data_IF_639892725463
#
_entry.id   IF_639892725463
#
_cell.length_a   1.000
_cell.length_b   1.000
_cell.length_c   1.000
_cell.angle_alpha   90.00
_cell.angle_beta   90.00
_cell.angle_gamma   90.00
#
_symmetry.space_group_name_H-M   'P 1'
#
loop_
_entity.id
_entity.type
_entity.pdbx_description
1 polymer ?
#
# COMPACT_ATOMS: atom_id res chain seq x y z
N UNK A 1 6.13 -15.49 24.80
CA UNK A 1 7.17 -14.53 23.76
C UNK A 1 6.77 -14.51 22.57
N UNK A 2 5.87 -13.53 22.26
CA UNK A 2 5.41 -13.70 20.87
C UNK A 2 6.17 -11.93 20.46
N UNK A 3 7.16 -12.46 19.57
CA UNK A 3 7.88 -11.45 18.53
C UNK A 3 7.13 -10.88 17.74
N UNK A 4 5.98 -10.16 17.41
CA UNK A 4 5.99 -8.99 17.21
C UNK A 4 6.78 -8.54 15.85
N UNK A 5 6.89 -9.28 14.97
CA UNK A 5 7.46 -8.40 13.61
C UNK A 5 7.04 -7.09 13.68
N UNK A 6 7.44 -6.04 13.17
CA UNK A 6 6.45 -4.84 13.46
C UNK A 6 6.00 -4.72 12.34
N UNK A 7 4.90 -3.52 12.37
CA UNK A 7 4.28 -3.08 10.45
C UNK A 7 5.15 -2.08 9.90
N UNK A 8 6.13 -3.52 9.65
CA UNK A 8 6.72 -2.83 8.07
C UNK A 8 6.12 -2.96 7.09
N UNK A 9 5.76 -1.64 6.48
CA UNK A 9 4.90 -1.66 4.65
C UNK A 9 5.76 -2.41 3.83
N UNK A 10 7.63 -1.69 3.98
CA UNK A 10 8.45 -2.18 3.35
C UNK A 10 8.91 -3.33 3.35
N UNK A 11 8.27 -4.32 4.29
CA UNK A 11 8.46 -5.70 3.73
C UNK A 11 7.41 -6.38 2.51
N UNK A 12 6.79 -5.91 1.87
CA UNK A 12 5.82 -5.64 1.07
C UNK A 12 6.20 -6.13 -0.37
N UNK A 13 7.42 -5.58 -0.53
CA UNK A 13 8.40 -5.52 -1.82
C UNK A 13 8.82 -6.74 -2.22
N UNK A 14 8.60 -6.53 -3.74
CA UNK A 14 9.64 -7.09 -5.18
C UNK A 14 10.14 -5.54 -5.11
N UNK A 15 11.67 -5.12 -5.14
CA UNK A 15 12.04 -4.17 -5.98
C UNK A 15 12.11 -3.95 -7.38
N UNK A 16 10.78 -3.79 -8.02
CA UNK A 16 10.91 -4.31 -9.21
C UNK A 16 10.75 -2.88 -10.20
N UNK A 17 10.55 -1.50 -9.34
CA UNK A 17 10.18 -0.16 -9.78
C UNK A 17 11.74 -0.61 -11.20
N UNK A 18 11.55 -0.04 -12.00
CA UNK A 18 12.14 -0.07 -13.46
C UNK A 18 12.76 1.32 -12.86
N UNK A 19 12.65 2.21 -12.09
CA UNK A 19 13.47 3.19 -11.89
C UNK A 19 15.05 3.04 -11.49
N UNK A 20 15.84 3.78 -12.19
CA UNK A 20 17.06 3.69 -11.00
C UNK A 20 17.58 4.64 -10.31
N UNK A 21 18.06 4.73 -8.79
CA UNK A 21 18.21 5.76 -8.22
C UNK A 21 20.23 6.25 -8.30
N UNK A 22 20.28 7.78 -8.37
CA UNK A 22 22.02 7.84 -8.49
C UNK A 22 21.76 8.74 -6.58
N UNK A 23 22.60 7.70 -6.24
CA UNK A 23 23.29 8.49 -5.31
C UNK A 23 24.22 9.48 -5.37
N UNK A 24 24.20 10.85 -5.51
CA UNK A 24 24.60 12.41 -6.00
C UNK A 24 25.96 12.66 -5.16
N UNK A 25 26.58 11.54 -4.07
CA UNK A 25 27.02 11.86 -3.25
C UNK A 25 28.21 11.09 -3.81
N UNK A 26 27.98 9.93 -4.12
CA UNK A 26 29.20 8.73 -4.55
C UNK A 26 29.41 8.64 -6.52
N UNK A 27 28.36 9.65 -6.83
CA UNK A 27 27.72 9.13 -7.98
C UNK A 27 27.44 7.80 -8.75
N UNK A 28 27.08 7.11 -8.04
CA UNK A 28 26.68 5.53 -8.10
C UNK A 28 25.20 5.78 -8.59
N UNK A 29 24.91 4.90 -9.82
CA UNK A 29 23.62 4.69 -10.03
C UNK A 29 22.95 3.15 -9.51
N UNK A 30 22.23 3.57 -8.59
CA UNK A 30 21.94 2.05 -8.30
C UNK A 30 20.65 1.72 -9.36
N UNK A 31 20.43 0.28 -9.68
CA UNK A 31 19.32 0.03 -10.99
C UNK A 31 18.87 -1.71 -9.91
N UNK A 32 18.13 -1.96 -10.80
CA UNK A 32 17.34 -3.30 -10.38
C UNK A 32 18.69 -4.30 -10.01
N UNK A 33 19.77 -4.59 -10.96
CA UNK A 33 20.98 -5.18 -10.68
C UNK A 33 21.48 -5.71 -9.96
N UNK A 34 21.49 -4.46 -8.89
CA UNK A 34 21.91 -4.77 -7.43
C UNK A 34 21.18 -5.25 -6.61
N UNK A 35 19.40 -6.06 -7.12
CA UNK A 35 18.96 -6.40 -6.30
C UNK A 35 19.02 -7.98 -6.52
N UNK A 36 18.90 -8.71 -5.47
CA UNK A 36 19.35 -10.15 -4.69
C UNK A 36 17.76 -11.28 -5.60
N UNK A 37 17.74 -12.29 -6.23
CA UNK A 37 16.52 -12.64 -6.91
C UNK A 37 15.57 -12.59 -6.44
N UNK A 38 16.21 -13.28 -4.62
CA UNK A 38 14.80 -13.39 -3.66
C UNK A 38 14.35 -11.65 -3.26
N UNK A 39 14.91 -10.46 -3.65
CA UNK A 39 13.85 -9.46 -3.81
C UNK A 39 13.26 -9.12 -5.24
N UNK A 40 13.03 -9.83 -5.62
CA UNK A 40 12.32 -9.49 -7.14
C UNK A 40 11.41 -10.67 -7.17
N UNK A 41 11.55 -11.91 -6.96
CA UNK A 41 9.73 -12.82 -6.80
C UNK A 41 9.38 -13.17 -5.70
N UNK A 42 9.74 -12.07 -4.33
CA UNK A 42 9.49 -12.40 -3.00
C UNK A 42 9.41 -13.37 -2.43
N UNK A 43 10.71 -14.45 -3.23
CA UNK A 43 11.13 -15.73 -2.07
C UNK A 43 11.96 -15.13 -0.97
N UNK A 44 12.25 -13.66 -0.58
CA UNK A 44 12.82 -13.72 0.29
C UNK A 44 11.61 -13.15 1.58
N UNK A 45 10.78 -12.68 0.99
CA UNK A 45 9.71 -12.45 2.09
C UNK A 45 8.65 -13.68 2.19
N UNK A 46 8.56 -14.52 1.40
CA UNK A 46 7.84 -15.75 1.86
C UNK A 46 8.71 -16.72 2.35
N UNK A 47 9.59 -16.76 2.87
CA UNK A 47 10.67 -17.84 2.93
C UNK A 47 10.61 -16.98 4.51
N UNK A 48 10.73 -15.82 4.71
CA UNK A 48 11.43 -15.24 6.57
C UNK A 48 10.60 -15.08 7.37
N UNK A 49 9.39 -14.05 6.49
CA UNK A 49 7.93 -14.03 7.48
C UNK A 49 7.40 -14.55 7.41
N UNK A 50 6.33 -14.76 8.27
CA UNK A 50 5.23 -15.69 8.71
C UNK A 50 4.14 -14.39 8.85
N UNK A 51 3.17 -14.40 8.18
CA UNK A 51 1.84 -14.00 8.82
C UNK A 51 0.63 -14.39 8.98
N UNK A 52 -0.93 -13.96 9.59
CA UNK A 52 -1.63 -14.51 10.43
C UNK A 52 -2.76 -14.87 8.95
N UNK A 53 -1.81 -15.16 7.53
CA UNK A 53 -3.09 -15.75 6.48
C UNK A 53 -3.36 -16.78 6.90
N UNK A 54 -3.41 -17.84 7.52
CA UNK A 54 -4.21 -19.12 7.68
C UNK A 54 -5.05 -18.88 8.60
N UNK A 55 -5.16 -18.16 9.51
CA UNK A 55 -6.24 -17.67 10.61
C UNK A 55 -6.96 -16.50 10.40
N UNK A 56 -6.49 -15.85 9.11
CA UNK A 56 -7.50 -14.96 8.72
C UNK A 56 -8.14 -14.83 7.39
N UNK A 57 -7.83 -16.25 6.76
CA UNK A 57 -8.25 -16.98 5.86
C UNK A 57 -7.75 -15.89 4.31
N UNK A 58 -6.47 -15.83 4.47
CA UNK A 58 -5.68 -14.34 3.32
C UNK A 58 -5.13 -15.87 2.41
N UNK A 59 -4.12 -14.88 2.43
CA UNK A 59 -2.85 -15.84 1.69
C UNK A 59 -1.14 -15.74 1.49
N UNK A 60 -0.45 -16.50 2.34
CA UNK A 60 0.56 -16.61 2.61
C UNK A 60 1.02 -15.74 3.55
N UNK A 61 1.65 -14.80 2.78
CA UNK A 61 2.48 -13.39 3.54
C UNK A 61 1.78 -11.98 3.01
N UNK A 62 0.50 -12.38 2.01
CA UNK A 62 0.39 -11.41 1.40
C UNK A 62 -1.19 -10.14 1.49
N UNK A 63 -2.05 -11.30 1.80
CA UNK A 63 -2.57 -10.42 2.56
C UNK A 63 -3.17 -10.96 3.36
N UNK A 64 -3.69 -10.53 4.95
CA UNK A 64 -3.75 -11.29 6.22
C UNK A 64 -5.05 -10.09 7.07
N UNK A 65 -5.45 -10.60 7.67
CA UNK A 65 -5.83 -9.46 9.16
C UNK A 65 -5.66 -10.43 10.53
N UNK A 66 -5.89 -9.40 11.44
CA UNK A 66 -6.00 -9.73 12.68
C UNK A 66 -6.09 -8.66 13.62
N UNK A 67 -6.80 -8.59 14.88
CA UNK A 67 -7.02 -7.93 15.96
C UNK A 67 -5.89 -7.56 17.18
N UNK A 68 -5.92 -6.62 17.42
CA UNK A 68 -4.73 -6.21 18.43
C UNK A 68 -5.58 -4.95 18.92
N UNK A 69 -6.09 -5.27 20.35
CA UNK A 69 -6.48 -4.29 21.31
C UNK A 69 -7.97 -3.82 20.92
N UNK A 70 -8.12 -2.74 20.17
CA UNK A 70 -9.78 -2.17 20.13
C UNK A 70 -8.92 -2.08 18.62
N UNK A 71 -8.19 -2.41 17.69
CA UNK A 71 -8.18 -1.69 16.21
C UNK A 71 -7.99 -3.48 15.79
N UNK A 72 -8.48 -3.29 14.71
CA UNK A 72 -8.74 -4.44 13.45
C UNK A 72 -7.63 -4.12 12.03
N UNK A 73 -6.72 -5.05 12.48
CA UNK A 73 -5.73 -4.40 11.19
C UNK A 73 -6.01 -4.93 10.29
N UNK A 74 -5.95 -4.80 8.50
CA UNK A 74 -6.28 -5.54 7.34
C UNK A 74 -4.48 -5.31 6.61
N UNK A 75 -4.12 -6.31 6.39
CA UNK A 75 -3.19 -6.25 5.33
C UNK A 75 -3.62 -6.64 3.82
N UNK A 76 -3.11 -5.83 2.69
CA UNK A 76 -3.42 -6.05 1.25
C UNK A 76 -2.13 -5.78 0.49
N UNK A 77 -2.11 -6.99 -0.49
CA UNK A 77 -0.98 -6.69 -1.95
C UNK A 77 -1.85 -5.91 -2.75
N UNK A 78 -0.74 -4.79 -2.79
CA UNK A 78 -0.98 -4.09 -4.28
C UNK A 78 -0.23 -4.13 -5.61
N UNK A 79 0.93 -5.07 -5.73
CA UNK A 79 1.57 -5.53 -6.47
C UNK A 79 1.06 -6.43 -7.94
N UNK A 80 0.36 -7.58 -7.06
CA UNK A 80 0.25 -8.88 -8.06
C UNK A 80 -1.17 -8.91 -8.26
N UNK A 81 -1.83 -9.09 -7.56
CA UNK A 81 -3.35 -10.22 -7.06
C UNK A 81 -4.41 -8.70 -6.62
N UNK A 82 -4.03 -7.79 -6.84
CA UNK A 82 -4.84 -6.54 -5.98
C UNK A 82 -5.99 -6.04 -7.15
N UNK A 83 -6.56 -6.34 -8.00
CA UNK A 83 -7.52 -6.13 -8.97
C UNK A 83 -8.35 -6.85 -9.07
N UNK A 84 -9.84 -6.72 -9.51
CA UNK A 84 -10.55 -7.80 -9.74
C UNK A 84 -10.39 -8.22 -11.53
N UNK A 85 -10.97 -9.07 -12.06
CA UNK A 85 -11.02 -10.04 -13.32
C UNK A 85 -10.90 -8.70 -14.42
N UNK A 86 -10.21 -8.83 -15.42
CA UNK A 86 -10.16 -7.75 -16.35
C UNK A 86 -9.76 -6.48 -16.16
N UNK A 87 -8.77 -5.98 -15.02
CA UNK A 87 -7.80 -5.19 -14.88
C UNK A 87 -6.14 -5.47 -14.56
N UNK A 88 -5.62 -4.96 -14.76
CA UNK A 88 -3.49 -5.50 -14.86
C UNK A 88 -3.28 -4.54 -13.82
N UNK A 89 -3.04 -5.70 -12.20
CA UNK A 89 -2.25 -5.08 -11.44
C UNK A 89 -0.54 -4.56 -11.45
N UNK A 90 -0.11 -3.78 -11.00
CA UNK A 90 1.85 -3.16 -11.61
C UNK A 90 2.21 -4.40 -11.81
N UNK A 91 2.66 -5.51 -11.03
CA UNK A 91 3.69 -6.47 -11.47
C UNK A 91 3.09 -7.80 -12.42
N UNK A 92 1.66 -7.66 -12.51
CA UNK A 92 0.78 -8.44 -13.53
C UNK A 92 1.25 -8.66 -14.86
N UNK A 93 0.90 -9.58 -15.70
CA UNK A 93 0.84 -9.69 -16.93
C UNK A 93 0.62 -8.32 -17.66
N UNK A 94 1.28 -7.95 -18.42
CA UNK A 94 1.34 -6.44 -19.00
C UNK A 94 0.71 -5.30 -18.10
N UNK A 95 1.20 -5.21 -16.62
CA UNK A 95 1.46 -4.07 -15.91
C UNK A 95 2.43 -3.26 -16.29
N UNK A 96 2.44 -2.29 -15.55
CA UNK A 96 3.75 -1.33 -15.30
C UNK A 96 5.30 -1.80 -14.53
N UNK A 97 5.05 -2.71 -14.26
CA UNK A 97 6.02 -3.23 -13.90
C UNK A 97 6.27 -5.48 -14.38
N UNK A 98 5.77 -5.16 -15.59
CA UNK A 98 5.45 -6.76 -16.06
C UNK A 98 7.17 -7.29 -16.59
N UNK A 99 7.82 -7.65 -15.62
CA UNK A 99 9.10 -8.51 -15.91
C UNK A 99 9.50 -9.19 -14.75
N UNK A 100 8.88 -9.50 -13.44
CA UNK A 100 9.64 -10.22 -12.67
C UNK A 100 9.17 -11.26 -12.28
N UNK A 101 8.00 -11.62 -13.26
CA UNK A 101 7.54 -13.25 -12.18
C UNK A 101 6.82 -12.99 -11.29
N UNK A 102 6.08 -11.97 -10.53
CA UNK A 102 5.82 -11.87 -8.85
C UNK A 102 4.47 -12.20 -8.34
N UNK A 103 3.93 -13.42 -9.84
CA UNK A 103 2.06 -13.75 -9.22
C UNK A 103 1.97 -14.46 -10.86
N UNK A 104 0.70 -14.39 -10.16
CA UNK A 104 -0.06 -14.42 -8.77
C UNK A 104 -0.16 -15.15 -8.11
N UNK A 105 -0.13 -15.21 -6.38
CA UNK A 105 -0.46 -15.82 -6.03
C UNK A 105 -1.66 -16.38 -4.87
N UNK A 106 -2.66 -15.66 -5.50
CA UNK A 106 -4.11 -16.53 -5.71
C UNK A 106 -4.58 -16.50 -7.02
N UNK A 107 -5.75 -17.11 -6.56
CA UNK A 107 -6.38 -16.83 -7.38
C UNK A 107 -7.33 -15.46 -7.90
N UNK A 108 -8.05 -15.30 -9.41
CA UNK A 108 -8.53 -14.17 -9.62
C UNK A 108 -9.65 -13.77 -8.91
N UNK A 109 -9.87 -12.49 -8.43
CA UNK A 109 -10.75 -11.71 -7.41
C UNK A 109 -10.86 -12.51 -5.97
N UNK A 110 -9.58 -12.89 -5.91
CA UNK A 110 -9.75 -14.14 -4.34
C UNK A 110 -9.11 -13.14 -3.20
N UNK A 111 -8.29 -11.99 -3.60
CA UNK A 111 -7.85 -11.13 -2.56
C UNK A 111 -9.02 -9.82 -2.06
N UNK A 112 -9.58 -9.63 -3.22
CA UNK A 112 -11.14 -8.37 -3.60
C UNK A 112 -12.02 -9.07 -2.72
N UNK A 113 -12.68 -10.50 -2.86
CA UNK A 113 -13.76 -11.03 -2.12
C UNK A 113 -12.92 -11.38 -0.69
N UNK A 114 -11.84 -11.74 -0.37
CA UNK A 114 -11.62 -11.41 1.04
C UNK A 114 -11.29 -10.46 1.42
N UNK A 115 -11.03 -9.46 0.49
CA UNK A 115 -11.16 -8.13 1.89
C UNK A 115 -12.30 -7.42 2.08
N UNK A 116 -13.42 -7.70 1.00
CA UNK A 116 -15.05 -7.00 1.65
C UNK A 116 -15.17 -8.32 2.74
N UNK A 117 -15.04 -9.38 2.64
CA UNK A 117 -15.78 -10.71 3.77
C UNK A 117 -15.36 -10.16 5.17
N UNK A 118 -13.91 -10.09 5.04
CA UNK A 118 -13.21 -9.08 6.33
C UNK A 118 -13.93 -8.31 6.75
N UNK A 119 -13.73 -6.98 6.13
CA UNK A 119 -14.20 -5.83 6.61
C UNK A 119 -16.10 -5.98 6.70
N UNK A 120 -16.82 -7.22 5.93
CA UNK A 120 -18.05 -7.12 6.48
C UNK A 120 -18.07 -7.45 8.12
N UNK A 121 -16.86 -8.45 8.42
CA UNK A 121 -17.26 -9.66 9.41
C UNK A 121 -16.44 -8.67 10.81
N UNK A 122 -16.16 -7.48 10.55
CA UNK A 122 -15.82 -6.55 11.91
C UNK A 122 -17.09 -6.03 12.65
N UNK A 123 -17.11 -6.57 13.96
CA UNK A 123 -17.53 -5.76 15.57
C UNK A 123 -17.24 -5.18 15.66
N UNK A 124 -17.55 -3.83 15.24
CA UNK A 124 -16.95 -2.28 15.49
C UNK A 124 -17.23 -1.84 17.00
N UNK A 125 -18.41 -2.86 17.92
CA UNK A 125 -18.33 -3.14 19.28
C UNK A 125 -16.99 -3.13 20.33
N UNK A 126 -16.50 -4.38 19.43
CA UNK A 126 -15.13 -4.64 20.33
C UNK A 126 -14.09 -4.15 19.49
N UNK A 127 -13.94 -3.77 18.05
CA UNK A 127 -12.61 -3.31 17.62
C UNK A 127 -13.64 -2.09 16.82
N UNK A 128 -13.39 -1.58 17.40
CA UNK A 128 -13.82 0.09 17.03
C UNK A 128 -13.21 0.87 15.90
N UNK A 129 -11.63 0.64 15.68
CA UNK A 129 -11.05 1.25 15.10
C UNK A 129 -10.63 -0.13 13.54
N UNK A 130 -10.41 0.10 12.46
CA UNK A 130 -10.27 -0.25 11.64
C UNK A 130 -8.73 0.48 10.59
N UNK A 131 -7.69 -0.38 10.63
CA UNK A 131 -6.72 0.14 10.25
C UNK A 131 -6.52 -0.64 8.65
N UNK A 132 -6.41 -0.06 7.68
CA UNK A 132 -5.34 -0.44 6.65
C UNK A 132 -4.24 -0.80 5.86
N UNK A 133 -3.32 -2.05 5.75
CA UNK A 133 -1.53 -1.64 5.17
C UNK A 133 -1.97 -2.44 4.04
N UNK A 134 -1.20 -0.85 3.27
CA UNK A 134 -0.97 -1.53 1.68
C UNK A 134 -0.12 -0.70 1.05
N UNK A 135 1.22 -1.24 0.17
CA UNK A 135 2.42 -0.94 -0.75
C UNK A 135 2.03 0.55 -1.07
N UNK A 136 1.91 0.47 -2.39
CA UNK A 136 1.43 1.41 -3.07
C UNK A 136 0.46 2.18 -2.74
N UNK A 137 1.15 3.85 -2.71
CA UNK A 137 0.06 4.92 -2.53
C UNK A 137 -0.97 5.17 -3.88
N UNK A 138 -2.39 5.91 -2.98
CA UNK A 138 -3.28 6.15 -4.10
C UNK A 138 -3.51 7.70 -3.89
N UNK A 139 -3.28 7.88 -3.35
CA UNK A 139 -3.24 9.47 -3.14
C UNK A 139 -2.00 9.68 -2.60
N UNK A 140 -0.63 10.96 -3.61
CA UNK A 140 0.75 11.22 -3.33
C UNK A 140 0.72 12.47 -4.32
N UNK A 141 1.23 13.67 -3.27
CA UNK A 141 1.55 15.20 -4.49
C UNK A 141 2.96 15.27 -5.01
N UNK A 142 3.64 14.11 -5.54
CA UNK A 142 4.93 13.79 -6.08
C UNK A 142 4.46 14.01 -7.43
N UNK A 143 4.87 15.06 -8.14
CA UNK A 143 4.78 15.47 -9.71
C UNK A 143 5.55 14.79 -10.46
N UNK A 144 5.69 14.27 -11.41
CA UNK A 144 6.28 13.69 -12.51
C UNK A 144 8.01 12.79 -11.96
N UNK A 145 7.54 11.89 -11.18
CA UNK A 145 8.34 11.05 -10.08
C UNK A 145 7.73 9.84 -10.43
N UNK A 146 8.87 8.98 -11.42
CA UNK A 146 8.41 7.27 -11.82
C UNK A 146 8.36 6.53 -10.07
N UNK A 147 9.12 7.35 -9.06
CA UNK A 147 8.43 6.85 -7.90
C UNK A 147 6.95 6.58 -7.31
N UNK A 148 6.73 7.89 -7.78
CA UNK A 148 4.90 7.92 -7.42
C UNK A 148 4.33 7.05 -7.73
N UNK A 149 4.16 6.27 -8.53
CA UNK A 149 3.86 4.88 -9.28
C UNK A 149 2.69 4.62 -8.31
N UNK A 150 1.62 5.12 -8.55
CA UNK A 150 0.05 5.00 -8.33
C UNK A 150 -0.65 3.88 -8.60
N UNK A 151 -0.98 2.92 -7.81
CA UNK A 151 -1.58 2.14 -8.17
C UNK A 151 -3.88 2.13 -8.95
N UNK A 152 -3.75 3.31 -9.48
CA UNK A 152 -4.99 3.32 -9.71
C UNK A 152 -6.11 2.62 -9.37
N UNK A 153 -5.73 1.75 -10.16
CA UNK A 153 -6.86 0.16 -10.26
C UNK A 153 -6.94 -0.47 -8.93
N UNK A 154 -6.27 -0.54 -8.54
CA UNK A 154 -6.20 -1.07 -6.88
C UNK A 154 -7.13 0.03 -6.04
N UNK A 155 -6.71 1.28 -6.71
CA UNK A 155 -8.10 2.19 -5.41
C UNK A 155 -9.07 2.21 -6.39
N UNK A 156 -9.42 2.01 -7.09
CA UNK A 156 -10.96 2.06 -7.73
C UNK A 156 -11.76 0.73 -7.39
N UNK A 157 -10.70 -0.74 -7.14
CA UNK A 157 -11.26 -1.65 -6.83
C UNK A 157 -11.81 -1.83 -5.23
N UNK A 158 -10.84 -1.13 -4.02
CA UNK A 158 -10.62 -1.19 -3.04
C UNK A 158 -11.30 -0.34 -1.96
N UNK A 159 -11.22 1.37 -2.29
CA UNK A 159 -11.48 2.51 -1.83
C UNK A 159 -12.79 2.71 -1.22
N UNK A 160 -13.76 2.04 -2.27
CA UNK A 160 -15.24 1.88 -2.44
C UNK A 160 -15.66 1.75 -1.42
N UNK A 161 -14.80 -0.35 -0.79
CA UNK A 161 -15.13 -0.99 -0.25
C UNK A 161 -14.78 -0.06 1.34
N UNK A 162 -13.70 0.42 1.68
CA UNK A 162 -12.93 0.73 2.42
C UNK A 162 -14.17 2.20 2.69
N UNK A 163 -14.69 3.12 2.13
CA UNK A 163 -15.70 4.03 2.16
C UNK A 163 -16.85 3.22 2.77
N UNK A 164 -17.14 1.92 2.39
CA UNK A 164 -18.37 1.48 2.50
C UNK A 164 -18.74 0.90 3.78
N UNK A 165 -17.70 0.32 4.22
CA UNK A 165 -17.01 -0.47 5.65
C UNK A 165 -16.79 0.48 7.08
N UNK A 166 -16.61 1.94 6.54
CA UNK A 166 -16.25 2.96 7.07
C UNK A 166 -14.59 2.70 7.73
N UNK A 167 -13.93 2.03 7.01
CA UNK A 167 -12.03 2.17 7.48
C UNK A 167 -11.94 3.44 7.79
N UNK A 168 -11.23 3.62 8.97
CA UNK A 168 -10.69 5.03 9.57
C UNK A 168 -9.41 5.31 9.34
N UNK A 169 -8.40 4.59 9.04
CA UNK A 169 -7.36 4.84 8.66
C UNK A 169 -6.34 3.70 7.29
N UNK A 170 -5.65 3.91 6.88
CA UNK A 170 -4.93 3.01 5.48
C UNK A 170 -3.71 4.13 5.67
N UNK A 171 -2.39 3.23 5.43
CA UNK A 171 -1.21 3.44 5.77
C UNK A 171 -0.32 2.94 4.63
N UNK A 172 0.28 3.71 3.79
CA UNK A 172 0.84 3.70 2.80
C UNK A 172 2.31 3.86 2.96
N UNK A 173 3.02 2.93 1.95
CA UNK A 173 4.70 3.05 1.88
C UNK A 173 5.22 3.40 0.08
N UNK A 174 6.19 2.44 -0.43
CA UNK A 174 6.12 2.92 -1.85
C UNK A 174 7.18 3.80 -2.14
N UNK A 175 6.62 5.25 -1.92
CA UNK A 175 7.22 6.65 -2.06
C UNK A 175 7.60 6.75 -0.68
N UNK A 176 8.98 7.31 -1.08
CA UNK A 176 10.13 7.05 -0.02
C UNK A 176 9.98 8.82 0.52
N UNK A 177 8.78 9.35 1.17
CA UNK A 177 8.43 10.31 1.35
C UNK A 177 7.30 10.19 2.65
N UNK A 178 7.04 11.40 3.55
CA UNK A 178 5.67 11.55 4.47
C UNK A 178 4.62 12.21 3.90
N UNK A 179 3.51 12.00 3.86
CA UNK A 179 2.77 12.85 3.33
C UNK A 179 0.99 12.03 4.11
N UNK A 180 0.59 13.01 4.49
CA UNK A 180 -1.05 13.20 5.59
C UNK A 180 -1.56 14.30 4.80
N UNK A 181 -2.40 13.34 4.22
CA UNK A 181 -3.78 14.04 3.01
C UNK A 181 -4.78 14.03 4.49
N UNK A 182 -5.92 14.60 3.80
CA UNK A 182 -7.17 14.85 4.21
C UNK A 182 -8.18 13.82 3.72
N UNK A 183 -8.83 13.42 4.67
CA UNK A 183 -9.97 12.39 3.86
C UNK A 183 -10.85 12.45 2.43
N UNK A 184 -10.50 11.58 2.18
CA UNK A 184 -11.50 12.05 0.85
C UNK A 184 -12.31 10.83 -0.02
N UNK A 185 -13.61 12.01 -0.41
CA UNK A 185 -14.48 11.16 -0.81
C UNK A 185 -14.43 11.36 -2.06
N UNK A 186 -15.21 10.12 -2.59
CA UNK A 186 -15.67 9.99 -4.36
C UNK A 186 -15.11 8.56 -4.62
N UNK A 187 -14.49 8.92 -6.43
CA UNK A 187 -13.32 8.14 -7.14
C UNK A 187 -11.75 8.70 -7.61
N UNK A 188 -11.15 8.18 -7.39
CA UNK A 188 -10.18 8.87 -8.31
C UNK A 188 -10.06 9.44 -9.28
N UNK A 189 -10.82 9.76 -10.28
CA UNK A 189 -11.27 10.55 -10.91
C UNK A 189 -12.02 12.16 -10.93
N UNK A 190 -12.89 11.44 -9.86
CA UNK A 190 -13.73 12.35 -8.86
C UNK A 190 -14.03 12.59 -7.62
N UNK A 191 -12.65 13.58 -6.91
CA UNK A 191 -13.22 13.30 -5.30
C UNK A 191 -13.09 14.72 -5.27
N UNK A 192 -13.26 14.65 -3.76
CA UNK A 192 -13.39 15.99 -2.98
C UNK A 192 -12.94 15.47 -1.47
N UNK A 193 -12.45 16.57 -0.89
CA UNK A 193 -12.33 16.66 0.56
C UNK A 193 -13.50 16.34 1.59
N UNK A 194 -13.54 15.58 2.21
CA UNK A 194 -14.57 14.87 3.20
C UNK A 194 -14.78 16.13 3.90
N UNK A 195 -16.27 16.69 4.05
CA UNK A 195 -16.31 17.87 4.99
C UNK A 195 -15.97 18.08 6.23
N UNK A 196 -16.03 16.80 6.93
CA UNK A 196 -15.63 16.62 8.60
C UNK A 196 -14.48 16.90 8.98
N UNK A 197 -13.53 16.86 7.75
CA UNK A 197 -12.08 16.72 8.25
C UNK A 197 -11.57 15.38 8.68
N UNK A 198 -11.09 16.00 10.36
CA UNK A 198 -10.84 14.90 10.86
C UNK A 198 -11.86 14.45 12.57
N UNK A 199 -12.78 15.76 12.30
CA UNK A 199 -13.86 15.61 12.82
C UNK A 199 -14.93 14.09 12.43
N UNK A 200 -14.58 13.44 12.69
CA UNK A 200 -15.54 11.87 12.48
C UNK A 200 -15.65 11.76 11.23
N UNK A 201 -14.56 12.00 10.03
CA UNK A 201 -15.00 11.75 8.23
C UNK A 201 -15.46 10.26 8.20
N UNK A 202 -16.49 10.18 6.88
CA UNK A 202 -17.33 9.12 6.33
C UNK A 202 -15.96 8.89 5.61
N UNK A 203 -14.87 9.30 5.23
CA UNK A 203 -13.85 8.71 4.39
C UNK A 203 -12.79 8.20 5.04
N UNK A 204 -12.07 7.09 5.03
CA UNK A 204 -10.56 7.17 5.77
C UNK A 204 -9.43 8.11 5.59
N UNK A 205 -8.93 7.96 6.47
CA UNK A 205 -7.69 9.06 6.89
C UNK A 205 -6.72 8.16 5.75
N UNK A 206 -5.62 8.79 5.29
CA UNK A 206 -4.84 8.30 4.32
C UNK A 206 -3.04 8.98 4.45
N UNK A 207 -2.55 8.15 4.99
CA UNK A 207 -0.84 8.67 4.98
C UNK A 207 0.15 7.46 4.33
N UNK A 208 1.17 8.23 3.67
CA UNK A 208 1.82 7.91 3.22
C UNK A 208 3.24 7.90 4.45
N UNK A 209 3.90 6.82 4.36
CA UNK A 209 5.09 6.64 5.41
C UNK A 209 6.54 5.84 4.87
N UNK A 210 6.70 6.25 3.59
CA UNK A 210 7.65 5.36 2.88
C UNK A 210 9.07 5.62 3.38
N UNK A 211 9.30 6.79 4.08
CA UNK A 211 10.56 7.85 3.88
C UNK A 211 11.41 6.95 5.16
N UNK A 212 11.15 5.51 5.72
CA UNK A 212 12.33 4.43 6.96
C UNK A 212 13.56 4.47 6.27
N UNK A 213 14.26 5.07 5.43
CA UNK A 213 15.54 4.68 5.17
C UNK A 213 16.21 4.34 4.00
N UNK A 214 15.00 3.82 2.86
CA UNK A 214 15.89 2.53 2.17
C UNK A 214 16.83 3.60 1.15
N UNK A 215 17.82 2.58 0.48
CA UNK A 215 19.46 3.09 0.24
C UNK A 215 19.10 3.97 -1.01
N UNK A 216 17.62 4.36 -1.46
CA UNK A 216 17.64 4.87 -2.59
C UNK A 216 17.43 6.16 -2.43
N UNK A 217 17.17 6.84 -0.61
CA UNK A 217 17.13 7.96 -0.48
C UNK A 217 15.55 8.52 -0.06
N UNK A 218 15.14 9.64 -0.09
CA UNK A 218 14.06 10.06 -0.20
C UNK A 218 13.19 10.92 -1.87
N UNK A 219 12.51 10.53 -1.78
CA UNK A 219 11.75 11.17 -3.02
C UNK A 219 11.39 12.66 -3.12
N UNK A 220 11.75 13.32 -3.87
CA UNK A 220 11.40 14.90 -3.73
C UNK A 220 9.88 14.90 -3.94
N UNK A 221 9.41 16.03 -2.74
CA UNK A 221 7.84 16.67 -2.71
C UNK A 221 8.46 18.08 -3.58
N UNK A 222 7.57 18.17 -5.32
CA UNK A 222 7.81 19.22 -5.48
C UNK A 222 6.25 20.54 -5.41
N UNK A 223 6.39 21.33 -4.61
CA UNK A 223 5.45 22.53 -4.10
C UNK A 223 5.29 23.24 -5.85
N UNK A 224 4.38 23.89 -5.92
CA UNK A 224 2.77 23.53 -4.73
C UNK A 224 2.12 22.14 -4.89
N UNK A 225 2.15 21.48 -3.40
CA UNK A 225 1.50 19.81 -3.49
C UNK A 225 0.07 20.30 -3.39
N UNK A 226 -1.15 19.22 -4.30
CA UNK A 226 -2.18 19.16 -4.66
C UNK A 226 -3.00 19.22 -3.22
N UNK A 227 -4.32 19.80 -3.54
CA UNK A 227 -5.29 20.58 -2.62
C UNK A 227 -5.31 19.94 -1.08
N UNK A 228 -5.50 18.67 -0.91
CA UNK A 228 -5.28 17.71 -0.12
C UNK A 228 -4.69 17.34 0.75
N UNK A 229 -3.16 17.51 0.31
CA UNK A 229 -2.06 17.48 1.39
C UNK A 229 -2.06 18.46 2.05
N UNK A 230 -2.05 17.86 2.99
CA UNK A 230 -2.45 18.40 4.51
C UNK A 230 -0.86 19.00 5.00
N UNK A 231 -0.16 17.63 4.81
CA UNK A 231 1.43 17.90 5.81
C UNK A 231 2.06 16.31 5.18
N UNK A 232 3.66 17.22 4.20
CA UNK A 232 3.92 16.57 3.67
C UNK A 232 5.69 16.97 3.58
N UNK A 233 6.64 15.64 4.03
CA UNK A 233 8.32 15.90 4.74
C UNK A 233 9.09 15.40 3.55
N UNK A 234 10.16 15.22 3.24
CA UNK A 234 10.97 14.37 2.30
C UNK A 234 12.53 14.58 2.70
N UNK A 235 12.50 15.18 4.03
CA UNK A 235 13.76 15.44 4.62
C UNK A 235 13.86 15.10 5.50
#
# INVERSE_FOLDING_TARGET
MHDFTSFSVQGLTSHTTTSSTTDAIHNITYTTSICVPGQLEFTGYINRFRMPSEESGGVGNFWYCFDHGLAHFIVFNTETDSVPVGLVSPDGVGGIDAGANNGPFGYPNEQYDWFEKDLASVDRDKTPWIVVGLHRPWYIGIQNDSSADVCLRCQQAFEPLMIKYGVDLYMQGHVHAYERNAPMLGSPTVHSLDPNGLNNPSAPWNIVNGAAGHYDGLDTLEPPLPYWSVNAFDT
#
